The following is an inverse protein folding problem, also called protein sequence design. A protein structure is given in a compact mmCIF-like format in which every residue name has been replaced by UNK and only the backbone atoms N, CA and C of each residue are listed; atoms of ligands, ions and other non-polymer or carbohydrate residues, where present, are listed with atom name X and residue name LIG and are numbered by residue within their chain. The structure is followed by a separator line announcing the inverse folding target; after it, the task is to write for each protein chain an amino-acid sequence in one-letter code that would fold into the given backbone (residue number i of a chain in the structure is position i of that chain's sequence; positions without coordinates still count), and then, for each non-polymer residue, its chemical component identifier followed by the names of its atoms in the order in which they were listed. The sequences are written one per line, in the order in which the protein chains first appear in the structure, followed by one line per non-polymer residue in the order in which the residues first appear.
data_IF_305595867012
#
_entry.id   IF_305595867012
#
_cell.length_a   1.000
_cell.length_b   1.000
_cell.length_c   1.000
_cell.angle_alpha   90.00
_cell.angle_beta   90.00
_cell.angle_gamma   90.00
#
_symmetry.space_group_name_H-M   'P 1'
#
loop_
_entity.id
_entity.type
_entity.pdbx_description
1 polymer ?
#
# COMPACT_ATOMS: atom_id res chain seq x y z
N UNK A 1 -1.71 22.92 -13.96
CA UNK A 1 -2.05 22.34 -15.28
C UNK A 1 -2.03 21.11 -15.81
N UNK A 2 -2.09 19.82 -15.40
CA UNK A 2 -0.28 18.38 -15.57
C UNK A 2 -1.62 17.94 -16.71
N UNK A 3 -3.28 17.78 -16.60
CA UNK A 3 -4.07 16.88 -17.18
C UNK A 3 -4.47 17.79 -18.75
N UNK A 4 -4.23 18.86 -18.70
CA UNK A 4 -4.18 20.08 -20.26
C UNK A 4 -2.86 19.38 -20.63
N UNK A 5 -1.40 19.61 -19.70
CA UNK A 5 -0.52 19.58 -21.06
C UNK A 5 -0.08 17.96 -21.12
N UNK A 6 -1.11 17.63 -20.30
CA UNK A 6 -0.96 15.82 -21.41
C UNK A 6 -1.81 15.98 -22.01
N UNK A 7 -3.09 16.01 -21.90
CA UNK A 7 -4.17 16.06 -23.08
C UNK A 7 -3.29 16.31 -24.64
N UNK A 8 -2.67 17.69 -24.54
CA UNK A 8 -1.73 18.08 -25.43
C UNK A 8 -0.56 17.02 -26.39
N UNK A 9 -0.27 16.70 -25.44
CA UNK A 9 0.63 15.61 -25.68
C UNK A 9 0.26 14.29 -26.80
N UNK A 10 -0.16 13.38 -25.48
CA UNK A 10 -1.30 12.36 -26.00
C UNK A 10 -2.54 12.45 -25.54
N UNK A 11 -3.31 12.75 -25.96
CA UNK A 11 -4.68 12.30 -25.44
C UNK A 11 -5.19 11.18 -24.94
N UNK A 12 -6.09 10.75 -23.37
CA UNK A 12 -5.97 10.28 -22.69
C UNK A 12 -7.27 9.32 -23.53
N UNK A 13 -7.16 8.33 -24.17
CA UNK A 13 -8.51 7.78 -25.27
C UNK A 13 -9.75 6.17 -24.15
N UNK A 14 -8.97 5.62 -24.00
CA UNK A 14 -9.36 4.39 -22.91
C UNK A 14 -9.82 5.75 -21.51
N UNK A 15 -10.53 5.20 -20.79
CA UNK A 15 -11.03 5.39 -19.63
C UNK A 15 -9.91 4.81 -18.41
N UNK A 16 -9.28 3.31 -18.85
CA UNK A 16 -8.44 2.63 -18.20
C UNK A 16 -7.02 3.02 -18.27
N UNK A 17 -6.71 4.04 -19.30
CA UNK A 17 -5.67 4.54 -19.44
C UNK A 17 -5.73 6.17 -18.24
N UNK A 18 -6.71 6.65 -18.38
CA UNK A 18 -6.80 7.63 -17.47
C UNK A 18 -6.31 7.68 -16.09
N UNK A 19 -7.09 6.35 -16.21
CA UNK A 19 -7.02 5.76 -14.48
C UNK A 19 -5.81 5.74 -14.09
N UNK A 20 -5.14 4.20 -15.08
CA UNK A 20 -3.92 4.32 -14.51
C UNK A 20 -3.11 5.37 -14.71
N UNK A 21 -2.89 6.16 -15.39
CA UNK A 21 -2.09 7.28 -15.32
C UNK A 21 -2.56 8.49 -13.81
N UNK A 22 -3.97 8.74 -13.64
CA UNK A 22 -4.02 9.25 -12.18
C UNK A 22 -3.55 8.37 -11.17
N UNK A 23 -3.22 6.75 -11.15
CA UNK A 23 -2.67 6.45 -10.43
C UNK A 23 -1.45 6.47 -10.47
N UNK A 24 -0.65 5.95 -11.34
CA UNK A 24 0.74 6.72 -11.39
C UNK A 24 1.00 7.80 -10.59
N UNK A 25 0.35 8.74 -11.21
CA UNK A 25 0.94 10.50 -10.47
C UNK A 25 0.70 10.61 -9.35
N UNK A 26 -0.48 9.83 -8.46
CA UNK A 26 -0.80 10.06 -7.14
C UNK A 26 -0.68 8.92 -6.45
N UNK A 27 0.11 7.49 -6.75
CA UNK A 27 0.83 6.92 -5.82
C UNK A 27 1.69 7.26 -5.12
N UNK A 28 1.73 8.13 -3.84
CA UNK A 28 2.64 8.52 -3.31
C UNK A 28 3.80 7.26 -3.45
N UNK A 29 4.23 7.44 -3.76
CA UNK A 29 5.89 6.68 -4.02
C UNK A 29 7.04 6.46 -2.35
N UNK A 30 6.56 6.80 -1.63
CA UNK A 30 6.84 6.54 -0.35
C UNK A 30 6.35 5.37 0.33
N UNK A 31 5.14 4.54 0.40
CA UNK A 31 4.84 3.01 0.93
C UNK A 31 4.65 2.15 0.15
N UNK A 32 5.23 2.00 -1.30
CA UNK A 32 4.56 1.46 -2.14
C UNK A 32 3.39 0.53 -2.25
N UNK A 33 3.28 -0.64 -2.88
CA UNK A 33 1.82 -1.03 -2.65
C UNK A 33 1.14 -1.38 -1.43
N UNK A 34 -0.47 -1.60 -1.33
CA UNK A 34 -0.54 -1.98 -0.17
C UNK A 34 -0.22 -3.40 0.11
N UNK A 35 -0.06 -4.43 -0.54
CA UNK A 35 0.63 -5.88 -0.39
C UNK A 35 1.77 -5.45 0.02
N UNK A 36 2.73 -4.63 -0.88
CA UNK A 36 4.15 -4.12 0.02
C UNK A 36 4.22 -3.77 1.58
N UNK A 37 3.39 -2.78 1.41
CA UNK A 37 3.50 -1.84 2.84
C UNK A 37 3.15 -3.32 4.34
N UNK A 38 2.50 -4.46 3.41
CA UNK A 38 1.82 -5.07 4.58
C UNK A 38 3.15 -5.96 4.48
N UNK A 39 3.87 -6.36 3.80
CA UNK A 39 4.91 -7.63 3.86
C UNK A 39 6.18 -6.68 4.22
N UNK A 40 6.07 -5.51 4.40
CA UNK A 40 7.87 -4.57 5.43
C UNK A 40 7.29 -3.85 6.59
N UNK A 41 6.09 -4.41 6.91
CA UNK A 41 5.69 -4.09 8.36
C UNK A 41 6.41 -4.07 9.55
N UNK A 42 7.24 -3.81 10.57
CA UNK A 42 7.61 -4.28 11.60
C UNK A 42 7.71 -3.07 12.52
N UNK A 43 7.87 -3.26 13.78
CA UNK A 43 7.51 -2.85 15.16
C UNK A 43 8.90 -1.66 15.10
N UNK A 44 8.25 -0.53 14.46
CA UNK A 44 9.03 0.36 14.93
C UNK A 44 9.45 1.55 16.50
N UNK A 45 8.26 1.90 16.90
CA UNK A 45 8.11 1.95 18.05
C UNK A 45 7.29 1.18 19.20
N UNK A 46 5.74 1.05 19.75
CA UNK A 46 5.47 0.16 20.37
C UNK A 46 4.53 -0.82 19.83
N UNK A 47 4.58 -1.51 20.36
CA UNK A 47 3.34 -3.06 20.04
C UNK A 47 2.29 -2.35 19.25
N UNK A 48 1.60 -1.37 20.45
CA UNK A 48 0.19 -0.98 20.36
C UNK A 48 0.10 -0.47 18.51
N UNK A 49 0.61 0.53 18.35
CA UNK A 49 1.11 1.03 16.74
C UNK A 49 1.18 0.54 16.20
N UNK A 50 2.20 -0.68 15.99
CA UNK A 50 2.27 -1.70 15.15
C UNK A 50 0.86 -2.76 14.80
N UNK A 51 0.27 -2.94 15.75
CA UNK A 51 -1.29 -3.97 15.67
C UNK A 51 -1.64 -2.92 14.78
N UNK A 52 -2.18 -1.63 15.44
CA UNK A 52 -3.10 -0.84 14.68
C UNK A 52 -3.01 -0.83 13.31
N UNK A 53 -1.14 -0.38 12.89
CA UNK A 53 -1.11 -0.74 11.48
C UNK A 53 -1.39 -1.55 10.81
N UNK A 54 -1.10 -3.45 11.83
CA UNK A 54 -1.12 -3.89 10.59
C UNK A 54 -2.68 -4.63 10.15
N UNK A 55 -3.79 -4.36 11.55
CA UNK A 55 -5.20 -4.23 10.93
C UNK A 55 -5.95 -3.32 10.46
N UNK A 56 -4.96 -2.04 10.44
CA UNK A 56 -5.52 -1.16 8.73
C UNK A 56 -4.84 -1.57 7.65
N UNK A 57 -3.83 -2.27 7.53
CA UNK A 57 -3.33 -2.89 6.54
C UNK A 57 -3.97 -4.64 5.44
N UNK A 58 -4.14 -5.08 7.00
CA UNK A 58 -4.70 -6.83 6.45
C UNK A 58 -6.08 -6.55 6.20
N UNK A 59 -7.21 -5.47 7.12
CA UNK A 59 -8.19 -5.24 6.77
C UNK A 59 -9.03 -4.70 4.98
N UNK A 60 -8.01 -3.97 5.00
CA UNK A 60 -7.68 -3.44 3.43
C UNK A 60 -7.92 -4.40 2.49
N UNK A 61 -6.43 -5.35 2.53
CA UNK A 61 -6.35 -6.48 1.43
C UNK A 61 -7.17 -7.28 1.34
N UNK A 62 -8.10 -8.05 1.88
CA UNK A 62 -9.80 -8.39 1.62
C UNK A 62 -9.27 -10.32 0.96
N UNK A 63 -8.53 -10.31 0.48
CA UNK A 63 -7.92 -12.01 0.31
C UNK A 63 -6.76 -12.52 0.73
N UNK A 64 -6.37 -12.28 1.87
CA UNK A 64 -5.27 -13.08 2.58
C UNK A 64 -5.39 -14.43 3.19
N UNK A 65 -4.62 -15.05 2.81
CA UNK A 65 -5.13 -15.89 3.69
C UNK A 65 -4.61 -15.78 5.34
N UNK A 66 -5.07 -16.80 6.18
CA UNK A 66 -5.12 -16.95 7.55
C UNK A 66 -3.32 -17.04 7.79
N UNK A 67 -2.84 -18.09 7.28
CA UNK A 67 -1.41 -18.48 7.40
C UNK A 67 -0.50 -17.44 7.15
N UNK A 68 -0.80 -16.65 5.79
CA UNK A 68 0.00 -15.47 5.21
C UNK A 68 -0.04 -14.48 6.80
N UNK A 69 -1.39 -13.85 7.11
CA UNK A 69 -1.20 -12.96 8.39
C UNK A 69 -0.55 -13.22 9.45
N UNK A 70 -0.99 -14.47 9.89
CA UNK A 70 -0.38 -14.82 11.25
C UNK A 70 1.67 -14.98 10.95
N UNK A 71 1.82 -15.28 9.87
CA UNK A 71 3.82 -15.41 8.70
C UNK A 71 3.78 -14.12 9.33
N UNK A 72 3.25 -13.01 8.42
CA UNK A 72 3.67 -11.77 8.43
C UNK A 72 3.61 -11.26 9.81
N UNK A 73 2.60 -11.47 10.97
CA UNK A 73 2.50 -10.82 11.96
C UNK A 73 3.26 -11.76 13.42
N UNK A 74 3.83 -12.61 12.98
CA UNK A 74 5.40 -13.00 13.81
C UNK A 74 6.25 -12.45 13.47
N UNK A 75 6.79 -12.09 12.19
CA UNK A 75 7.95 -11.29 11.71
C UNK A 75 7.91 -10.15 12.57
N UNK A 76 6.86 -9.17 12.68
CA UNK A 76 7.07 -7.94 12.82
C UNK A 76 7.29 -7.51 14.10
N UNK A 77 7.02 -8.11 15.34
CA UNK A 77 7.51 -7.48 16.74
C UNK A 77 8.95 -7.55 16.84
N UNK A 78 9.28 -6.34 17.78
CA UNK A 78 10.47 -7.16 18.39
C UNK A 78 10.50 -8.02 19.60
N UNK A 79 11.37 -8.88 19.49
CA UNK A 79 11.26 -9.31 20.90
C UNK A 79 12.09 -8.15 21.85
N UNK A 80 10.85 -8.13 22.80
CA UNK A 80 11.00 -7.23 23.74
C UNK A 80 11.68 -8.55 25.16
N UNK A 81 13.38 -8.36 25.10
CA UNK A 81 13.44 -9.30 25.67
C UNK A 81 14.18 -8.62 27.22
#
# INVERSE_FOLDING_TARGET
MWFQWREQQQPLRPWGEFKDRLLERFRTTQEGDLHEQFFVLIQEKTIMEYRKKFELLSGRLGDISEAVLEGNFMKGPKLEI
#
